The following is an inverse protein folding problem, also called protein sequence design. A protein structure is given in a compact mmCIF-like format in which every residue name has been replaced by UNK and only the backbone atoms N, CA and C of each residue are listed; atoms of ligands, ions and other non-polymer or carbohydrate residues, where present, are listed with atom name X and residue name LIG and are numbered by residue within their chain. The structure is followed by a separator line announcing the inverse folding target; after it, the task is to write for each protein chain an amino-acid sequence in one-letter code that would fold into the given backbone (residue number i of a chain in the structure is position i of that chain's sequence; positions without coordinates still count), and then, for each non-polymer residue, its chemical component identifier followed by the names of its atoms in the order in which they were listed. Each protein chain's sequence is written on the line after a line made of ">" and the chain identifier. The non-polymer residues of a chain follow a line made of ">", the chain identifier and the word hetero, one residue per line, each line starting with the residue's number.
data_IF_367166732916
#
_entry.id   IF_367166732916
#
_cell.length_a   1.000
_cell.length_b   1.000
_cell.length_c   1.000
_cell.angle_alpha   90.00
_cell.angle_beta   90.00
_cell.angle_gamma   90.00
#
_symmetry.space_group_name_H-M   'P 1'
#
loop_
_entity.id
_entity.type
_entity.pdbx_description
1 polymer ?
#
# COMPACT_ATOMS: atom_id res chain seq x y z
N UNK A 1 -14.58 20.48 10.20
CA UNK A 1 -13.69 18.86 9.78
C UNK A 1 -13.02 18.42 11.07
N UNK A 2 -13.18 17.01 11.29
CA UNK A 2 -13.30 16.06 12.86
C UNK A 2 -12.46 15.30 11.59
N UNK A 3 -11.75 14.99 13.04
CA UNK A 3 -10.93 13.91 12.68
C UNK A 3 -11.57 12.52 13.65
N UNK A 4 -11.77 10.90 13.07
CA UNK A 4 -11.86 10.00 14.14
C UNK A 4 -11.53 8.82 14.00
N UNK A 5 -11.36 7.98 14.86
CA UNK A 5 -10.63 6.85 14.29
C UNK A 5 -11.82 5.88 14.03
N UNK A 6 -11.39 4.54 13.03
CA UNK A 6 -11.88 4.24 12.05
C UNK A 6 -13.22 3.47 13.39
N UNK A 7 -14.25 2.98 12.66
CA UNK A 7 -15.54 2.11 14.01
C UNK A 7 -15.63 1.23 12.59
N UNK A 8 -17.00 0.71 13.20
CA UNK A 8 -17.35 -0.29 12.37
C UNK A 8 -18.68 -0.08 10.97
N UNK A 9 -18.80 0.86 11.07
CA UNK A 9 -19.56 1.70 10.19
C UNK A 9 -19.33 2.08 8.85
N UNK A 10 -18.13 2.90 9.22
CA UNK A 10 -16.58 3.21 8.11
C UNK A 10 -15.97 1.86 7.41
N UNK A 11 -15.84 0.63 7.77
CA UNK A 11 -14.87 0.04 8.01
C UNK A 11 -15.09 -0.79 6.11
N UNK A 12 -16.33 -0.55 5.71
CA UNK A 12 -16.72 -1.22 4.54
C UNK A 12 -15.88 0.07 3.49
N UNK A 13 -16.32 1.38 4.04
CA UNK A 13 -15.79 2.48 2.69
C UNK A 13 -14.28 2.87 2.98
N UNK A 14 -13.47 2.14 4.32
CA UNK A 14 -12.19 2.41 4.37
C UNK A 14 -11.76 0.63 3.63
N UNK A 15 -11.91 -0.17 3.42
CA UNK A 15 -11.57 -1.23 3.00
C UNK A 15 -11.32 -1.16 1.40
N UNK A 16 -12.62 -0.03 0.52
CA UNK A 16 -12.02 0.23 -0.72
C UNK A 16 -11.55 1.65 -0.56
N UNK A 17 -10.98 2.04 -0.02
CA UNK A 17 -10.06 3.27 0.39
C UNK A 17 -10.89 4.55 -0.34
N UNK A 18 -12.55 4.41 0.31
CA UNK A 18 -13.57 5.42 0.14
C UNK A 18 -13.51 5.79 -1.30
N UNK A 19 -13.78 4.48 -1.84
CA UNK A 19 -14.08 4.33 -3.59
C UNK A 19 -14.80 3.28 -3.87
N UNK A 20 -16.17 3.78 -3.18
CA UNK A 20 -17.38 2.89 -2.50
C UNK A 20 -17.86 3.14 -3.86
N UNK A 21 -18.03 4.22 -4.94
CA UNK A 21 -18.45 4.15 -6.27
C UNK A 21 -17.92 3.35 -7.38
N UNK A 22 -16.45 2.84 -6.78
CA UNK A 22 -15.74 2.54 -8.14
C UNK A 22 -16.07 0.62 -8.37
N UNK A 23 -16.61 0.27 -9.27
CA UNK A 23 -17.05 -0.90 -9.64
C UNK A 23 -15.47 -1.41 -9.82
N UNK A 24 -14.28 -1.40 -10.88
CA UNK A 24 -13.29 -2.21 -10.23
C UNK A 24 -12.76 -2.08 -8.92
N UNK A 25 -13.07 -1.47 -7.79
CA UNK A 25 -12.63 -2.25 -6.72
C UNK A 25 -13.36 -2.95 -5.91
N UNK A 26 -14.46 -3.73 -6.06
CA UNK A 26 -15.00 -4.65 -6.03
C UNK A 26 -14.00 -6.07 -6.90
N UNK A 27 -13.37 -5.67 -8.05
CA UNK A 27 -12.44 -6.61 -8.23
C UNK A 27 -11.23 -7.25 -7.25
N UNK A 28 -10.60 -6.33 -6.35
CA UNK A 28 -9.60 -6.10 -5.28
C UNK A 28 -9.72 -7.64 -4.37
N UNK A 29 -11.08 -7.72 -4.26
CA UNK A 29 -11.32 -9.08 -3.11
C UNK A 29 -11.47 -8.18 -1.92
N UNK A 30 -11.49 -9.22 -0.95
CA UNK A 30 -11.69 -9.11 0.71
C UNK A 30 -10.45 -8.84 1.43
N UNK A 31 -9.47 -9.01 0.31
CA UNK A 31 -7.87 -8.76 1.14
C UNK A 31 -7.43 -8.21 1.97
N UNK A 32 -8.11 -6.69 1.79
CA UNK A 32 -7.76 -5.54 2.63
C UNK A 32 -8.64 -5.84 3.74
N UNK A 33 -9.52 -6.45 3.79
CA UNK A 33 -10.61 -6.99 5.17
C UNK A 33 -9.56 -8.19 6.00
N UNK A 34 -9.31 -8.46 4.85
CA UNK A 34 -8.16 -9.87 6.00
C UNK A 34 -7.09 -9.15 6.56
N UNK A 35 -6.26 -8.37 5.98
CA UNK A 35 -5.60 -7.68 6.67
C UNK A 35 -5.32 -6.68 7.35
N UNK A 36 -7.14 -5.78 7.44
CA UNK A 36 -7.19 -5.64 8.79
C UNK A 36 -7.42 -6.35 9.69
N UNK A 37 -7.99 -7.31 9.95
CA UNK A 37 -8.47 -7.57 10.79
C UNK A 37 -7.38 -8.73 11.56
N UNK A 38 -6.54 -9.07 10.49
CA UNK A 38 -4.64 -9.71 11.36
C UNK A 38 -4.32 -8.24 11.89
N UNK A 39 -4.69 -7.21 11.27
CA UNK A 39 -3.09 -6.01 11.36
C UNK A 39 -3.96 -5.74 12.82
N UNK A 40 -5.66 -5.27 13.15
CA UNK A 40 -5.90 -4.53 14.15
C UNK A 40 -5.32 -4.92 15.78
N UNK A 41 -5.15 -6.03 15.54
CA UNK A 41 -4.58 -6.56 16.81
C UNK A 41 -2.81 -6.52 16.98
N UNK A 42 -2.59 -6.29 16.07
CA UNK A 42 -1.10 -5.75 16.10
C UNK A 42 -0.38 -4.33 16.15
N UNK A 43 -1.28 -3.32 16.58
CA UNK A 43 -1.26 -1.71 16.43
C UNK A 43 -1.47 -1.25 15.29
N UNK A 44 -2.34 -1.74 14.05
CA UNK A 44 -2.47 -1.03 13.57
C UNK A 44 -3.87 0.30 13.98
N UNK A 45 -3.68 1.42 13.35
CA UNK A 45 -4.54 2.20 13.44
C UNK A 45 -4.93 3.25 12.27
N UNK A 46 -5.99 3.52 12.27
CA UNK A 46 -6.69 4.28 11.09
C UNK A 46 -7.78 5.02 11.26
N UNK A 47 -7.32 6.46 11.00
CA UNK A 47 -8.40 7.61 11.21
C UNK A 47 -8.71 8.26 9.74
N UNK A 48 -9.99 8.79 9.92
CA UNK A 48 -11.16 9.24 8.80
C UNK A 48 -10.93 10.93 9.01
N UNK A 49 -10.80 11.32 8.24
CA UNK A 49 -11.30 12.79 8.30
C UNK A 49 -12.73 12.98 7.69
N UNK A 50 -13.69 13.82 7.90
CA UNK A 50 -15.02 14.33 7.91
C UNK A 50 -15.44 15.48 7.64
N UNK A 51 -16.17 15.88 6.54
CA UNK A 51 -16.76 17.45 6.90
C UNK A 51 -17.17 17.79 7.40
N UNK A 52 -17.71 19.20 7.45
CA UNK A 52 -19.07 20.05 8.02
C UNK A 52 -20.07 19.02 8.44
N UNK A 53 -20.48 18.30 7.06
CA UNK A 53 -21.75 17.79 7.01
C UNK A 53 -21.52 16.32 7.12
N UNK A 54 -20.49 15.56 8.05
CA UNK A 54 -20.36 14.13 8.69
C UNK A 54 -19.59 13.49 7.38
N UNK A 55 -19.48 14.17 5.98
CA UNK A 55 -18.74 12.86 5.10
C UNK A 55 -17.40 12.29 5.49
N UNK A 56 -17.23 11.57 5.24
CA UNK A 56 -15.92 10.94 4.59
C UNK A 56 -15.01 11.39 3.56
N UNK A 57 -13.85 12.05 4.03
CA UNK A 57 -13.50 12.54 2.48
C UNK A 57 -11.76 12.57 2.54
N UNK A 58 -11.53 11.79 3.59
CA UNK A 58 -10.22 11.29 3.52
C UNK A 58 -9.37 10.31 4.93
N UNK A 59 -8.59 9.63 4.60
CA UNK A 59 -8.23 8.69 5.77
C UNK A 59 -6.62 8.41 5.61
N UNK A 60 -5.77 7.90 6.60
CA UNK A 60 -4.88 7.54 6.91
C UNK A 60 -4.78 6.37 7.89
N UNK A 61 -4.43 5.42 7.87
CA UNK A 61 -3.44 4.53 8.08
C UNK A 61 -1.81 4.28 8.17
N UNK A 62 -1.55 3.78 9.31
CA UNK A 62 -0.61 4.06 10.16
C UNK A 62 -0.02 2.61 11.41
N UNK A 63 1.10 2.10 11.43
CA UNK A 63 1.44 1.07 12.09
C UNK A 63 2.32 0.57 12.53
N UNK A 64 2.67 -0.33 13.62
CA UNK A 64 3.93 -0.26 14.31
C UNK A 64 5.29 -0.64 13.08
N UNK A 65 6.22 0.14 13.36
CA UNK A 65 7.24 -0.25 11.96
C UNK A 65 7.57 -1.79 11.78
N UNK A 66 7.84 -2.53 12.63
CA UNK A 66 8.07 -3.95 12.89
C UNK A 66 7.10 -4.67 11.98
N UNK A 67 5.73 -4.42 11.69
CA UNK A 67 4.67 -4.60 10.91
C UNK A 67 5.03 -4.04 9.49
N UNK A 68 5.77 -3.11 8.76
CA UNK A 68 5.70 -2.68 7.93
C UNK A 68 6.39 -3.50 7.10
N UNK A 69 6.91 -2.39 5.74
CA UNK A 69 8.27 -2.44 4.66
C UNK A 69 9.40 -2.23 5.15
N UNK A 70 9.07 -0.96 6.40
CA UNK A 70 10.41 -0.96 6.58
C UNK A 70 10.89 -1.21 8.02
N UNK A 71 12.33 -1.40 8.24
CA UNK A 71 13.13 -1.82 10.33
C UNK A 71 13.10 -0.49 10.28
N UNK A 72 12.83 -0.72 11.64
CA UNK A 72 13.09 0.34 12.54
C UNK A 72 12.41 -0.40 14.24
N UNK A 73 12.90 0.94 15.26
CA UNK A 73 12.55 0.46 16.70
C UNK A 73 11.78 1.65 17.15
N UNK A 74 10.84 1.46 17.52
CA UNK A 74 9.88 2.47 18.43
C UNK A 74 9.41 3.62 17.31
N UNK A 75 9.16 3.09 16.70
CA UNK A 75 8.54 4.05 15.34
C UNK A 75 6.89 3.63 14.72
N UNK A 76 5.95 4.02 14.67
CA UNK A 76 5.44 4.12 13.38
C UNK A 76 5.14 4.45 11.78
N UNK A 77 4.97 3.26 11.14
CA UNK A 77 4.79 3.61 9.74
C UNK A 77 3.61 3.81 9.24
N UNK A 78 3.31 4.85 8.38
CA UNK A 78 2.34 4.73 7.49
C UNK A 78 2.27 3.99 5.89
N UNK A 79 1.78 3.76 5.75
CA UNK A 79 0.87 2.89 5.05
C UNK A 79 0.30 3.40 3.74
N UNK A 80 -0.63 4.35 4.23
CA UNK A 80 -1.38 5.00 3.14
C UNK A 80 -1.66 6.76 4.15
N UNK A 81 -1.99 7.62 3.35
CA UNK A 81 -2.71 8.50 3.08
C UNK A 81 -3.08 9.31 2.02
N UNK A 82 -4.79 9.36 2.09
CA UNK A 82 -5.52 9.56 1.10
C UNK A 82 -6.64 10.32 1.15
N UNK A 83 -6.86 11.54 0.24
CA UNK A 83 -7.98 12.29 0.48
C UNK A 83 -8.53 12.29 -1.03
N UNK A 84 -9.77 11.93 -0.96
CA UNK A 84 -10.77 11.82 -2.32
C UNK A 84 -10.45 13.01 -2.77
N UNK A 85 -10.52 12.90 -4.08
CA UNK A 85 -9.91 14.32 -5.19
C UNK A 85 -11.06 13.94 -6.40
N UNK A 86 -11.93 12.63 -6.51
CA UNK A 86 -12.74 12.83 -7.76
C UNK A 86 -14.07 13.49 -7.84
N UNK A 87 -14.95 14.10 -8.82
CA UNK A 87 -16.33 14.79 -8.52
C UNK A 87 -17.22 13.53 -8.59
N UNK A 88 -16.56 12.14 -9.26
CA UNK A 88 -17.59 11.00 -8.93
C UNK A 88 -17.69 10.64 -7.39
N UNK A 89 -18.69 10.20 -7.20
CA UNK A 89 -18.57 9.55 -6.00
C UNK A 89 -18.87 10.23 -4.64
N UNK A 90 -17.80 10.17 -3.92
CA UNK A 90 -18.18 11.28 -2.89
C UNK A 90 -18.34 12.52 -2.72
N UNK A 91 -17.64 12.98 -3.91
CA UNK A 91 -17.04 14.54 -4.42
C UNK A 91 -14.89 15.15 -4.10
N UNK A 92 -15.18 15.96 -4.11
CA UNK A 92 -13.47 16.60 -4.31
C UNK A 92 -13.58 17.20 -3.08
N UNK A 93 -12.55 16.78 -1.50
CA UNK A 93 -11.84 17.26 -0.78
C UNK A 93 -10.93 17.67 -0.53
N UNK A 94 -10.04 17.87 -1.49
CA UNK A 94 -8.88 18.25 -2.12
C UNK A 94 -8.79 19.72 -1.93
N UNK A 95 -7.61 19.98 -0.94
CA UNK A 95 -7.21 21.37 -0.98
C UNK A 95 -7.82 22.19 0.61
N UNK A 96 -8.82 20.80 1.57
CA UNK A 96 -9.69 21.53 2.05
C UNK A 96 -8.87 21.45 4.00
N UNK A 97 -7.36 20.91 3.78
CA UNK A 97 -6.69 20.73 4.95
C UNK A 97 -6.76 18.95 5.42
N UNK A 98 -7.54 18.32 5.09
CA UNK A 98 -8.09 17.25 5.39
C UNK A 98 -6.40 16.19 5.82
N UNK A 99 -5.75 16.25 4.62
CA UNK A 99 -4.59 15.51 4.70
C UNK A 99 -3.26 16.27 5.52
N UNK A 100 -3.46 17.22 5.94
CA UNK A 100 -2.60 18.14 7.14
C UNK A 100 -3.26 17.60 8.21
N UNK A 101 -4.53 17.77 8.45
CA UNK A 101 -5.57 17.03 9.73
C UNK A 101 -4.84 15.71 10.08
N UNK A 102 -5.13 15.09 9.23
CA UNK A 102 -5.14 13.45 9.10
C UNK A 102 -3.34 13.49 9.98
N UNK A 103 -2.24 13.43 8.82
CA UNK A 103 -1.23 13.56 9.22
C UNK A 103 -0.73 13.86 10.82
N UNK A 104 -1.06 15.22 11.02
CA UNK A 104 -0.92 15.74 12.20
C UNK A 104 -1.94 14.80 13.58
N UNK A 105 -3.24 14.33 13.39
CA UNK A 105 -4.03 13.42 14.11
C UNK A 105 -2.80 11.85 14.11
N UNK A 106 -2.13 12.00 13.32
CA UNK A 106 -1.58 10.20 12.99
C UNK A 106 -0.44 10.60 14.43
N UNK A 107 0.23 11.72 13.97
CA UNK A 107 1.74 12.18 14.46
C UNK A 107 1.34 12.06 16.28
N UNK A 108 0.20 12.48 16.30
CA UNK A 108 -0.01 12.94 18.11
C UNK A 108 -1.02 11.67 18.82
N UNK A 109 -1.04 10.56 18.00
CA UNK A 109 -1.73 9.69 18.10
C UNK A 109 -0.20 8.90 18.57
N UNK A 110 0.78 8.51 17.84
CA UNK A 110 2.18 7.72 17.95
C UNK A 110 3.21 8.30 19.19
N UNK A 111 2.59 9.63 19.31
CA UNK A 111 3.69 10.24 20.39
C UNK A 111 2.84 9.45 21.75
N UNK A 112 1.40 10.29 21.71
CA UNK A 112 0.89 9.54 22.64
C UNK A 112 0.69 7.94 23.11
N UNK A 113 0.98 6.96 22.16
CA UNK A 113 1.17 5.71 22.31
C UNK A 113 2.86 5.33 22.41
N UNK A 114 3.83 6.44 22.71
CA UNK A 114 5.43 6.49 23.06
C UNK A 114 6.03 5.84 22.14
N UNK A 115 5.87 6.38 20.55
CA UNK A 115 6.67 6.25 19.81
C UNK A 115 7.39 7.42 19.43
N UNK A 116 9.06 7.09 19.42
CA UNK A 116 10.59 7.99 19.04
C UNK A 116 10.14 8.54 17.77
N UNK A 117 8.70 7.72 16.76
CA UNK A 117 9.02 9.15 15.41
C UNK A 117 7.73 8.86 14.63
N UNK A 118 7.49 8.99 13.23
CA UNK A 118 6.84 8.40 12.51
C UNK A 118 7.74 8.20 11.20
N UNK A 119 7.24 7.25 10.63
CA UNK A 119 7.75 7.37 9.24
C UNK A 119 6.99 7.13 8.25
N UNK A 120 7.11 7.69 7.15
CA UNK A 120 6.60 7.43 5.50
C UNK A 120 6.97 6.93 4.20
N UNK A 121 6.25 6.56 3.50
CA UNK A 121 7.11 6.61 2.55
C UNK A 121 6.18 7.85 1.53
N UNK A 122 7.25 8.04 0.26
CA UNK A 122 6.78 9.00 -0.93
C UNK A 122 7.36 8.20 -2.56
N UNK A 123 6.54 9.01 -3.39
CA UNK A 123 7.07 8.68 -4.87
C UNK A 123 8.07 10.06 -5.14
N UNK A 124 8.88 10.42 -5.72
CA UNK A 124 9.83 11.68 -6.03
C UNK A 124 8.57 12.16 -7.06
N UNK A 125 7.43 11.45 -7.89
CA UNK A 125 6.50 12.30 -8.97
C UNK A 125 5.35 12.70 -7.94
N UNK A 126 4.94 13.43 -8.85
CA UNK A 126 3.75 14.33 -8.63
C UNK A 126 2.57 13.68 -8.76
N UNK A 127 2.36 12.62 -8.38
CA UNK A 127 1.22 11.84 -8.08
C UNK A 127 0.92 11.42 -6.83
N UNK A 128 0.17 10.21 -6.38
CA UNK A 128 -0.27 9.67 -4.71
C UNK A 128 0.94 9.67 -3.80
N UNK A 129 0.81 9.76 -2.67
CA UNK A 129 2.17 9.60 -1.74
C UNK A 129 3.22 10.69 -2.14
N UNK A 130 3.17 12.08 -2.38
CA UNK A 130 4.12 12.31 -2.77
C UNK A 130 5.39 12.81 -1.67
N UNK A 131 6.72 12.52 -1.86
CA UNK A 131 7.71 12.93 -0.73
C UNK A 131 7.75 14.34 -1.06
N UNK A 132 7.70 15.17 -1.83
CA UNK A 132 7.88 16.48 -1.85
C UNK A 132 6.30 17.07 -0.61
N UNK A 133 5.61 16.43 -0.42
CA UNK A 133 4.56 16.77 0.35
C UNK A 133 4.83 16.89 1.79
N UNK A 134 5.10 15.40 2.01
CA UNK A 134 5.69 14.52 3.32
C UNK A 134 6.83 15.66 4.08
N UNK A 135 7.85 16.51 3.30
CA UNK A 135 9.04 17.26 3.18
C UNK A 135 8.04 18.45 3.89
N UNK A 136 7.23 18.90 2.72
CA UNK A 136 6.49 20.26 3.11
C UNK A 136 5.67 19.96 4.96
N UNK A 137 5.78 19.05 5.05
CA UNK A 137 4.73 18.48 6.63
C UNK A 137 6.06 18.07 7.94
N UNK A 138 7.40 18.54 7.08
CA UNK A 138 8.79 18.36 7.97
C UNK A 138 9.46 16.61 8.46
N UNK A 139 8.73 16.27 7.47
CA UNK A 139 9.31 14.94 7.01
C UNK A 139 10.75 15.25 6.13
N UNK A 140 12.20 14.39 6.82
CA UNK A 140 13.43 14.00 6.63
C UNK A 140 13.54 12.66 5.35
N UNK A 141 14.09 12.95 4.00
CA UNK A 141 14.08 11.49 3.80
C UNK A 141 15.60 10.73 4.22
N UNK A 142 15.62 9.37 4.37
CA UNK A 142 16.51 9.00 5.49
C UNK A 142 16.90 7.47 4.49
N UNK A 143 16.43 6.86 3.64
CA UNK A 143 16.59 6.08 2.28
C UNK A 143 15.69 6.38 1.78
N UNK A 144 16.00 5.04 0.32
CA UNK A 144 15.58 5.19 -0.73
C UNK A 144 15.43 3.84 -1.66
N UNK A 145 14.44 3.36 -2.60
CA UNK A 145 14.99 1.99 -3.48
C UNK A 145 15.26 2.64 -4.68
N UNK A 146 16.23 1.95 -5.24
CA UNK A 146 16.68 2.62 -6.44
C UNK A 146 16.59 4.40 -7.10
N UNK A 147 17.07 4.81 -8.02
CA UNK A 147 17.65 5.64 -8.41
C UNK A 147 16.15 6.31 -8.82
N UNK A 148 14.92 5.99 -9.25
CA UNK A 148 13.66 6.97 -8.79
C UNK A 148 12.55 5.90 -8.05
N UNK A 149 12.80 5.61 -7.24
CA UNK A 149 12.25 4.22 -6.45
C UNK A 149 11.29 5.02 -5.41
N UNK A 150 11.13 5.05 -4.46
CA UNK A 150 10.71 5.01 -3.14
C UNK A 150 11.16 5.67 -2.23
N UNK A 151 11.04 6.57 -1.55
CA UNK A 151 11.72 7.82 -0.94
C UNK A 151 11.09 7.16 0.69
N UNK A 152 11.65 6.67 2.08
CA UNK A 152 11.58 6.80 3.01
C UNK A 152 11.81 7.89 3.87
N UNK A 153 10.49 8.49 4.08
CA UNK A 153 10.54 9.80 5.07
C UNK A 153 10.22 9.30 6.13
N UNK A 154 10.89 10.38 7.52
CA UNK A 154 10.35 10.07 9.09
C UNK A 154 10.37 11.44 9.37
N UNK A 155 9.82 11.57 10.68
CA UNK A 155 9.62 12.35 11.38
C UNK A 155 10.05 12.32 13.16
N UNK A 156 11.49 12.41 13.43
CA UNK A 156 11.60 11.83 14.82
C UNK A 156 10.80 12.84 15.93
N UNK A 157 10.52 12.15 16.91
CA UNK A 157 10.23 12.90 18.16
C UNK A 157 10.91 12.86 19.40
N UNK A 158 12.11 12.10 19.47
CA UNK A 158 13.08 12.19 20.38
C UNK A 158 14.33 12.22 19.90
N UNK A 159 15.18 12.49 20.73
CA UNK A 159 16.76 12.87 20.59
C UNK A 159 17.56 11.32 20.13
N UNK A 160 17.11 10.40 20.24
CA UNK A 160 17.76 9.55 20.81
C UNK A 160 16.63 8.35 19.51
N UNK A 161 15.85 8.63 18.78
CA UNK A 161 15.17 8.15 17.44
C UNK A 161 16.24 7.48 16.23
N UNK A 162 16.46 6.12 16.28
CA UNK A 162 17.13 5.48 15.29
C UNK A 162 16.76 6.03 13.71
N UNK A 163 16.93 6.62 12.56
CA UNK A 163 16.84 6.67 11.02
C UNK A 163 15.95 5.36 10.95
N UNK A 164 15.00 4.97 10.41
CA UNK A 164 14.55 4.09 10.01
C UNK A 164 15.14 3.52 8.34
N UNK A 165 15.10 2.06 7.85
CA UNK A 165 15.82 1.80 6.67
C UNK A 165 14.35 0.54 6.16
N UNK A 166 14.76 1.00 4.82
CA UNK A 166 13.81 0.49 3.88
C UNK A 166 14.17 -1.34 4.04
N UNK A 167 13.71 -2.39 4.16
CA UNK A 167 13.47 -3.89 4.15
C UNK A 167 13.96 -3.91 2.34
N UNK A 168 15.18 -4.52 2.05
CA UNK A 168 15.20 -5.12 0.41
C UNK A 168 14.62 -5.90 -0.23
N UNK A 169 14.45 -5.63 -1.43
CA UNK A 169 14.45 -6.91 -2.01
C UNK A 169 15.33 -7.93 -2.18
N UNK A 170 15.44 -9.92 -1.68
CA UNK A 170 16.77 -10.34 -1.78
C UNK A 170 16.15 -11.48 -2.34
N UNK A 171 14.99 -11.87 -2.76
CA UNK A 171 14.56 -13.07 -3.52
C UNK A 171 14.19 -12.64 -5.02
N UNK A 172 14.54 -13.57 -5.78
CA UNK A 172 13.84 -13.59 -7.19
C UNK A 172 12.70 -14.54 -7.79
N UNK A 173 11.70 -14.52 -8.49
CA UNK A 173 11.16 -15.77 -8.58
C UNK A 173 11.48 -16.73 -9.41
N UNK A 174 11.49 -17.93 -9.11
CA UNK A 174 11.99 -19.43 -9.38
C UNK A 174 11.00 -19.96 -10.86
N UNK A 175 11.79 -19.50 -11.86
CA UNK A 175 10.78 -20.20 -13.27
C UNK A 175 10.37 -21.69 -13.49
N UNK A 176 9.39 -21.94 -13.92
CA UNK A 176 8.52 -22.80 -14.66
C UNK A 176 9.34 -23.44 -15.96
N UNK A 177 10.22 -24.57 -15.81
CA UNK A 177 10.65 -24.80 -17.53
C UNK A 177 9.31 -25.69 -18.27
N UNK A 178 9.70 -24.52 -19.16
CA UNK A 178 8.50 -24.86 -20.34
C UNK A 178 7.00 -23.93 -20.09
N UNK A 179 6.78 -23.54 -19.10
CA UNK A 179 5.76 -22.42 -19.15
C UNK A 179 6.42 -21.19 -18.51
N UNK A 180 5.16 -20.25 -18.63
CA UNK A 180 5.76 -18.72 -18.62
C UNK A 180 4.99 -18.74 -16.49
N UNK A 181 5.68 -18.65 -16.01
CA UNK A 181 5.80 -18.27 -14.08
C UNK A 181 5.45 -17.13 -14.05
N UNK A 182 3.92 -16.82 -13.74
CA UNK A 182 3.56 -15.80 -13.09
C UNK A 182 3.49 -15.55 -11.34
N UNK A 183 4.72 -15.32 -11.08
CA UNK A 183 4.58 -14.73 -9.16
C UNK A 183 3.88 -13.62 -8.95
N UNK A 184 2.94 -13.57 -7.88
CA UNK A 184 2.47 -12.36 -7.66
C UNK A 184 2.09 -12.53 -5.71
N UNK A 185 2.93 -11.60 -5.67
CA UNK A 185 3.31 -11.22 -3.96
C UNK A 185 2.05 -10.23 -3.79
N UNK A 186 0.96 -10.35 -2.62
CA UNK A 186 0.32 -9.75 -2.05
C UNK A 186 0.46 -9.53 -0.40
N UNK A 187 0.31 -8.41 0.02
CA UNK A 187 0.11 -8.13 1.41
C UNK A 187 -1.49 -7.93 1.53
N UNK A 188 -1.94 -7.50 1.06
CA UNK A 188 -3.46 -6.66 1.14
C UNK A 188 -4.01 -5.52 1.85
N UNK A 189 -2.89 -4.81 2.14
CA UNK A 189 -3.16 -3.50 2.79
C UNK A 189 -3.47 -2.07 1.47
N UNK A 190 -3.39 -2.88 0.49
CA UNK A 190 -3.61 -1.57 -0.64
C UNK A 190 -4.61 -2.57 -1.54
N UNK A 191 -6.29 -1.82 -1.81
CA UNK A 191 -7.12 -2.40 -2.67
C UNK A 191 -6.63 -2.32 -4.51
N UNK A 192 -5.45 -1.05 -4.65
CA UNK A 192 -5.33 -1.06 -5.70
C UNK A 192 -3.84 -2.43 -6.54
N UNK A 193 -3.19 -3.02 -5.16
CA UNK A 193 -2.05 -4.00 -5.57
C UNK A 193 -3.25 -5.02 -5.52
N UNK A 194 -4.22 -5.50 -4.59
CA UNK A 194 -4.72 -6.50 -4.81
C UNK A 194 -5.59 -6.62 -5.88
N UNK A 195 -6.17 -5.47 -6.49
CA UNK A 195 -6.91 -5.66 -8.50
C UNK A 195 -5.47 -6.25 -8.97
N UNK A 196 -4.69 -5.85 -9.21
CA UNK A 196 -2.89 -6.65 -9.87
C UNK A 196 -3.20 -7.84 -9.30
N UNK A 197 -3.03 -8.48 -8.32
CA UNK A 197 -2.94 -9.59 -8.11
C UNK A 197 -4.18 -10.19 -8.67
N UNK A 198 -5.51 -10.11 -8.46
CA UNK A 198 -6.54 -10.77 -9.04
C UNK A 198 -6.58 -11.00 -10.44
N UNK A 199 -6.38 -9.10 -11.31
CA UNK A 199 -6.67 -9.40 -12.46
C UNK A 199 -5.24 -10.47 -12.84
N UNK A 200 -4.22 -10.70 -12.08
CA UNK A 200 -2.68 -11.82 -12.27
C UNK A 200 -3.47 -12.96 -12.77
N UNK A 201 -4.27 -13.28 -11.46
CA UNK A 201 -4.79 -14.97 -10.89
C UNK A 201 -5.68 -15.37 -12.01
N UNK A 202 -6.35 -14.31 -12.81
CA UNK A 202 -7.57 -14.61 -13.40
C UNK A 202 -7.20 -14.61 -14.97
N UNK A 203 -5.93 -14.20 -15.06
CA UNK A 203 -5.60 -13.86 -16.44
C UNK A 203 -4.49 -15.49 -16.84
N UNK A 204 -3.74 -15.73 -15.75
CA UNK A 204 -3.00 -17.03 -15.54
C UNK A 204 -4.26 -17.93 -15.79
N UNK A 205 -5.10 -17.99 -14.72
CA UNK A 205 -6.14 -19.29 -15.33
C UNK A 205 -6.83 -19.75 -16.96
N UNK A 206 -7.18 -18.21 -17.11
CA UNK A 206 -7.83 -18.13 -18.65
C UNK A 206 -6.59 -18.57 -19.64
N UNK A 207 -5.22 -18.63 -19.65
CA UNK A 207 -4.37 -18.75 -20.32
C UNK A 207 -3.92 -20.18 -20.35
N UNK A 208 -4.12 -21.06 -19.41
CA UNK A 208 -4.37 -22.52 -18.88
C UNK A 208 -2.80 -23.22 -18.72
N UNK A 209 -2.48 -24.63 -18.92
CA UNK A 209 -1.77 -25.32 -18.75
C UNK A 209 -0.10 -24.29 -18.84
N UNK A 210 -0.06 -23.77 -20.24
CA UNK A 210 1.22 -22.97 -20.71
C UNK A 210 1.36 -21.62 -19.43
N UNK A 211 0.42 -21.26 -18.31
CA UNK A 211 1.01 -20.60 -17.20
C UNK A 211 0.98 -21.18 -16.08
N UNK A 212 1.85 -21.08 -14.95
CA UNK A 212 2.23 -21.51 -13.62
C UNK A 212 1.96 -20.37 -13.06
N UNK A 213 0.96 -20.03 -12.02
CA UNK A 213 0.56 -18.81 -11.28
C UNK A 213 1.24 -19.82 -9.67
N UNK A 214 2.10 -18.71 -9.31
CA UNK A 214 2.72 -18.83 -7.66
C UNK A 214 2.25 -17.55 -6.73
N UNK A 215 1.49 -17.86 -6.05
CA UNK A 215 1.01 -16.97 -5.05
C UNK A 215 1.74 -16.92 -4.21
N UNK A 216 2.27 -15.57 -3.17
CA UNK A 216 2.90 -15.16 -2.27
C UNK A 216 2.47 -14.71 -1.05
N UNK A 217 1.60 -15.22 0.00
CA UNK A 217 1.50 -14.08 1.27
C UNK A 217 1.99 -13.60 1.46
N UNK A 218 2.54 -12.31 1.39
CA UNK A 218 3.61 -11.33 2.47
C UNK A 218 3.00 -10.53 3.00
N UNK A 219 1.12 -11.10 3.45
CA UNK A 219 1.04 -10.72 4.65
C UNK A 219 1.06 -11.30 6.03
N UNK A 220 1.70 -12.76 5.60
CA UNK A 220 2.93 -13.64 6.88
C UNK A 220 4.42 -13.07 6.77
N UNK A 221 4.57 -12.58 7.77
CA UNK A 221 5.95 -11.88 7.85
C UNK A 221 7.25 -12.21 7.58
N UNK A 222 6.89 -14.25 7.97
CA UNK A 222 8.44 -14.65 7.56
C UNK A 222 8.50 -14.74 5.76
N UNK A 223 7.45 -14.96 5.24
CA UNK A 223 7.32 -14.53 3.71
C UNK A 223 7.78 -13.35 2.73
N UNK A 224 7.51 -11.92 3.84
CA UNK A 224 7.63 -10.99 3.78
C UNK A 224 9.16 -10.78 3.57
N UNK A 225 9.72 -11.19 5.23
CA UNK A 225 11.27 -10.55 5.28
C UNK A 225 11.57 -11.81 4.34
N UNK A 226 11.89 -12.94 4.00
CA UNK A 226 11.89 -13.62 2.77
C UNK A 226 12.17 -13.22 1.39
N UNK A 227 11.20 -12.47 1.15
CA UNK A 227 11.07 -11.61 -0.17
C UNK A 227 12.20 -10.32 -0.17
N UNK A 228 11.72 -9.56 0.65
CA UNK A 228 11.90 -8.33 1.25
C UNK A 228 11.53 -7.17 0.18
N UNK A 229 9.79 -7.65 -0.16
CA UNK A 229 8.87 -6.79 -1.49
C UNK A 229 7.57 -7.39 -0.36
N UNK A 230 6.52 -6.34 -0.45
CA UNK A 230 5.21 -6.79 0.12
C UNK A 230 4.17 -6.96 -1.26
N UNK A 231 4.15 -6.25 -2.07
CA UNK A 231 3.53 -6.09 -3.39
C UNK A 231 4.17 -6.10 -4.44
N UNK A 232 4.09 -7.18 -5.72
CA UNK A 232 4.82 -7.25 -6.60
C UNK A 232 3.94 -8.12 -7.56
N UNK A 233 4.15 -8.07 -9.14
CA UNK A 233 3.69 -8.97 -10.05
C UNK A 233 5.39 -9.33 -10.67
N UNK A 234 5.51 -10.64 -11.40
CA UNK A 234 6.45 -10.69 -12.01
C UNK A 234 5.69 -11.59 -12.88
N UNK A 235 6.54 -11.55 -14.24
CA UNK A 235 5.85 -12.38 -15.27
C UNK A 235 7.31 -13.30 -15.91
N UNK A 236 7.49 -13.99 -15.81
CA UNK A 236 8.94 -14.57 -15.36
C UNK A 236 9.89 -14.20 -14.35
N UNK A 237 10.72 -13.54 -15.29
CA UNK A 237 12.04 -12.86 -14.34
C UNK A 237 11.62 -11.35 -13.71
N UNK A 238 10.59 -11.04 -15.03
CA UNK A 238 10.47 -9.63 -14.96
C UNK A 238 9.69 -8.82 -14.34
N UNK A 239 9.82 -7.97 -13.36
CA UNK A 239 8.81 -7.14 -12.61
C UNK A 239 7.81 -6.80 -13.75
N UNK A 240 6.55 -6.79 -13.49
CA UNK A 240 5.56 -5.37 -13.69
C UNK A 240 5.32 -4.46 -13.22
N UNK A 241 5.50 -2.86 -13.79
CA UNK A 241 4.94 -2.00 -12.89
C UNK A 241 3.72 -2.04 -12.33
N UNK A 242 3.15 -2.23 -11.24
CA UNK A 242 1.87 -2.13 -10.28
C UNK A 242 1.40 -0.79 -9.84
N UNK A 243 2.07 0.44 -10.08
CA UNK A 243 1.14 1.40 -9.70
C UNK A 243 1.01 2.70 -11.04
N UNK A 244 0.15 3.00 -11.66
CA UNK A 244 -1.13 3.11 -11.12
C UNK A 244 -1.37 1.32 -11.57
N UNK A 245 -2.74 0.66 -11.04
CA UNK A 245 -2.95 -0.70 -11.53
C UNK A 245 -3.51 -0.85 -12.91
N UNK A 246 -2.19 -1.96 -13.68
CA UNK A 246 -2.96 -2.00 -14.86
C UNK A 246 -3.97 -2.77 -14.92
N UNK A 247 -4.73 -2.40 -16.59
CA UNK A 247 -5.86 -3.17 -16.45
C UNK A 247 -5.54 -4.72 -16.99
N UNK A 248 -6.77 -5.56 -16.56
CA UNK A 248 -7.12 -6.64 -16.90
C UNK A 248 -6.14 -7.26 -18.61
N UNK A 249 -6.95 -6.59 -19.51
CA UNK A 249 -6.20 -6.66 -20.77
C UNK A 249 -4.36 -6.77 -20.70
N UNK A 250 -4.18 -5.52 -19.87
CA UNK A 250 -2.47 -5.12 -20.39
C UNK A 250 -1.84 -6.80 -19.41
N UNK A 251 -2.31 -6.91 -18.24
CA UNK A 251 -1.36 -8.48 -17.67
C UNK A 251 -2.16 -9.33 -19.04
N UNK A 252 -3.48 -9.70 -19.21
CA UNK A 252 -3.21 -10.91 -19.72
C UNK A 252 -2.31 -10.59 -21.09
N UNK A 253 -2.30 -9.19 -22.09
CA UNK A 253 -1.95 -9.38 -23.20
C UNK A 253 -0.21 -9.67 -22.70
N UNK A 254 0.61 -9.09 -21.95
CA UNK A 254 1.74 -9.67 -21.15
C UNK A 254 2.28 -10.49 -21.00
N UNK A 255 0.88 -11.56 -20.19
CA UNK A 255 1.40 -12.91 -20.15
C UNK A 255 1.33 -13.71 -21.04
N UNK A 256 0.31 -13.63 -22.28
CA UNK A 256 -0.10 -14.01 -23.52
C UNK A 256 1.14 -13.67 -24.65
N UNK A 257 1.63 -12.44 -24.43
CA UNK A 257 3.15 -12.50 -25.34
C UNK A 257 4.31 -13.31 -25.05
N UNK A 258 4.45 -13.76 -23.52
CA UNK A 258 5.62 -15.12 -23.12
C UNK A 258 5.33 -15.98 -23.14
N UNK A 259 3.78 -16.92 -23.71
CA UNK A 259 3.37 -17.97 -24.12
C UNK A 259 3.37 -18.40 -25.51
N UNK A 260 3.39 -17.47 -26.88
CA UNK A 260 3.68 -17.42 -27.99
C UNK A 260 4.92 -17.52 -27.76
N UNK A 261 5.69 -17.60 -27.10
CA UNK A 261 7.50 -17.60 -27.13
C UNK A 261 7.85 -18.81 -26.69
N UNK A 262 6.88 -19.84 -26.11
CA UNK A 262 6.98 -21.18 -25.79
C UNK A 262 7.47 -21.78 -26.94
#
# INVERSE_FOLDING_TARGET
>A
MKIIDLDKQQENLYFVCLEDWNEEMKEAGDHKKAWYSKMKDKGLRVKLALDDRGEVGGMIQYIPIEQSSAQGNDLYFINCIWVHGYKQGRGNFRKQGMGRALIQAAEDDAKALGAKGITAWGIPLPFWMKASWFRKQGYTAVDKLGFLGQVLLWKNFSGDAIPPKWVRQNKKPQLTPGKVTVTALLNGWCPAQSLVYERARRAATELGDKVVFHPIDTLDRANFLEWGISDALFIDDKQVNTGPPPSYEKIKNAIASKVKKL
#
